data_IF_725027059535
#
_entry.id   IF_725027059535
#
_cell.length_a   1.000
_cell.length_b   1.000
_cell.length_c   1.000
_cell.angle_alpha   90.00
_cell.angle_beta   90.00
_cell.angle_gamma   90.00
#
_symmetry.space_group_name_H-M   'P 1'
#
loop_
_entity.id
_entity.type
_entity.pdbx_description
1 polymer ?
#
# COMPACT_ATOMS: atom_id res chain seq x y z
N UNK A 1 -23.08 10.42 3.34
CA UNK A 1 -21.74 9.99 3.11
C UNK A 1 -21.28 8.39 2.94
N UNK A 2 -21.42 7.89 4.31
CA UNK A 2 -21.31 6.48 4.61
C UNK A 2 -21.23 5.52 3.68
N UNK A 3 -22.05 5.79 2.61
CA UNK A 3 -22.05 4.81 1.25
C UNK A 3 -21.08 4.88 -0.21
N UNK A 4 -20.19 6.01 -0.13
CA UNK A 4 -19.37 6.02 -1.16
C UNK A 4 -17.83 5.38 -0.05
N UNK A 5 -17.60 5.74 1.30
CA UNK A 5 -16.10 5.23 1.38
C UNK A 5 -16.30 3.20 1.75
N UNK A 6 -17.61 3.66 1.80
CA UNK A 6 -17.48 1.53 1.67
C UNK A 6 -17.77 1.08 0.24
N UNK A 7 -17.79 1.67 -0.57
CA UNK A 7 -17.70 1.54 -1.71
C UNK A 7 -16.22 1.52 -2.43
N UNK A 8 -15.32 2.40 -1.98
CA UNK A 8 -14.28 3.05 -2.46
C UNK A 8 -13.92 1.60 -1.61
N UNK A 9 -13.71 1.35 -0.49
CA UNK A 9 -12.79 -0.03 0.63
C UNK A 9 -13.34 -1.39 -0.48
N UNK A 10 -14.37 -1.45 -0.84
CA UNK A 10 -14.63 -2.41 -1.60
C UNK A 10 -14.15 -2.98 -2.90
N UNK A 11 -13.98 -1.63 -3.89
CA UNK A 11 -13.27 -1.84 -4.72
C UNK A 11 -12.23 -1.74 -4.52
N UNK A 12 -11.08 -1.07 -3.91
CA UNK A 12 -9.72 -1.25 -3.26
C UNK A 12 -9.28 -2.78 -3.16
N UNK A 13 -10.39 -3.26 -2.52
CA UNK A 13 -10.55 -4.54 -1.89
C UNK A 13 -10.26 -5.94 -2.63
N UNK A 14 -11.10 -5.47 -3.65
CA UNK A 14 -11.08 -6.14 -5.26
C UNK A 14 -9.65 -5.94 -6.07
N UNK A 15 -9.65 -4.64 -6.39
CA UNK A 15 -8.72 -4.41 -6.90
C UNK A 15 -7.52 -4.86 -6.32
N UNK A 16 -7.28 -5.12 -5.17
CA UNK A 16 -5.92 -5.72 -4.34
C UNK A 16 -5.80 -7.33 -4.86
N UNK A 17 -6.95 -7.94 -4.42
CA UNK A 17 -7.20 -9.04 -4.50
C UNK A 17 -6.47 -9.89 -5.98
N UNK A 18 -7.04 -9.28 -7.16
CA UNK A 18 -6.80 -9.43 -8.49
C UNK A 18 -5.28 -9.02 -8.87
N UNK A 19 -4.61 -7.85 -8.37
CA UNK A 19 -3.26 -7.43 -8.29
C UNK A 19 -2.64 -8.55 -7.73
N UNK A 20 -2.79 -8.90 -6.52
CA UNK A 20 -2.43 -10.51 -5.84
C UNK A 20 -2.82 -11.78 -6.54
N UNK A 21 -3.52 -12.02 -7.05
CA UNK A 21 -3.46 -12.72 -8.20
C UNK A 21 -2.67 -12.94 -9.39
N UNK A 22 -2.55 -11.49 -9.88
CA UNK A 22 -1.77 -11.31 -11.42
C UNK A 22 0.08 -11.09 -11.15
N UNK A 23 -0.10 -10.55 -9.81
CA UNK A 23 1.25 -10.21 -9.40
C UNK A 23 2.51 -11.67 -9.67
N UNK A 24 1.51 -12.71 -8.67
CA UNK A 24 2.31 -13.67 -8.88
C UNK A 24 2.68 -14.56 -9.55
N UNK A 25 1.91 -15.12 -10.93
CA UNK A 25 2.58 -15.52 -11.82
C UNK A 25 3.40 -14.58 -12.65
N UNK A 26 3.45 -13.37 -12.44
CA UNK A 26 4.39 -12.09 -12.85
C UNK A 26 5.71 -12.46 -12.34
N UNK A 27 5.34 -12.59 -11.03
CA UNK A 27 6.94 -12.86 -9.81
C UNK A 27 7.83 -13.72 -10.13
N UNK A 28 7.10 -15.16 -10.55
CA UNK A 28 7.63 -15.96 -10.14
C UNK A 28 8.25 -16.69 -11.98
N UNK A 29 7.55 -16.15 -12.81
CA UNK A 29 8.48 -16.49 -14.37
C UNK A 29 9.19 -15.11 -14.38
N UNK A 30 9.27 -13.93 -13.67
CA UNK A 30 10.23 -13.01 -13.89
C UNK A 30 11.65 -13.40 -13.80
N UNK A 31 12.43 -12.98 -14.60
CA UNK A 31 14.05 -13.27 -14.62
C UNK A 31 14.66 -12.51 -12.80
N UNK A 32 13.95 -11.19 -12.75
CA UNK A 32 14.81 -9.76 -11.63
C UNK A 32 13.06 -9.55 -11.37
N UNK A 33 12.88 -10.17 -10.07
CA UNK A 33 11.25 -9.95 -9.25
C UNK A 33 11.96 -8.33 -8.92
N UNK A 34 12.57 -7.78 -8.74
CA UNK A 34 12.94 -6.35 -8.32
C UNK A 34 12.47 -5.17 -9.83
N UNK A 35 13.40 -5.48 -10.76
CA UNK A 35 13.05 -4.77 -11.63
C UNK A 35 11.25 -4.14 -11.95
N UNK A 36 10.48 -5.80 -11.99
CA UNK A 36 9.36 -5.95 -11.96
C UNK A 36 8.47 -4.93 -11.17
N UNK A 37 9.13 -5.15 -9.72
CA UNK A 37 8.14 -3.91 -8.91
C UNK A 37 8.91 -2.52 -9.27
N UNK A 38 9.97 -2.05 -9.75
CA UNK A 38 10.30 -0.94 -10.07
C UNK A 38 9.49 -0.18 -11.21
N UNK A 39 9.07 -1.21 -12.29
CA UNK A 39 8.07 -0.78 -13.24
C UNK A 39 6.37 -0.89 -12.82
N UNK A 40 6.07 -1.43 -11.82
CA UNK A 40 4.76 -1.16 -11.05
C UNK A 40 4.54 -0.06 -10.77
N UNK A 41 5.56 0.37 -9.70
CA UNK A 41 5.58 1.74 -9.43
C UNK A 41 5.73 2.93 -10.06
N UNK A 42 6.56 2.27 -11.37
CA UNK A 42 6.45 3.75 -12.44
C UNK A 42 4.76 4.05 -13.08
N UNK A 43 4.51 2.69 -13.11
CA UNK A 43 3.32 2.93 -13.57
C UNK A 43 2.30 3.22 -12.80
N UNK A 44 2.34 2.97 -11.75
CA UNK A 44 1.47 4.09 -10.41
C UNK A 44 1.99 5.41 -10.59
N UNK A 45 2.62 5.80 -10.44
CA UNK A 45 3.58 7.13 -10.84
C UNK A 45 2.92 7.81 -11.98
N UNK A 46 2.71 7.05 -12.97
CA UNK A 46 2.13 7.82 -14.43
C UNK A 46 0.70 7.97 -14.03
N UNK A 47 -0.11 7.07 -13.51
CA UNK A 47 -1.41 6.98 -13.30
C UNK A 47 -1.36 8.26 -12.23
N UNK A 48 -0.33 8.46 -11.19
CA UNK A 48 -0.71 9.25 -10.04
C UNK A 48 -0.45 10.73 -10.83
N UNK A 49 0.14 10.71 -11.67
CA UNK A 49 0.01 12.37 -12.89
C UNK A 49 -0.82 12.77 -13.34
N UNK A 50 -1.41 11.79 -14.03
CA UNK A 50 -2.74 12.07 -14.75
C UNK A 50 -3.97 12.65 -13.55
N UNK A 51 -3.96 12.13 -12.52
CA UNK A 51 -4.56 12.97 -11.50
C UNK A 51 -4.34 14.44 -11.35
N UNK A 52 -3.00 15.04 -11.28
CA UNK A 52 -2.09 15.82 -10.95
C UNK A 52 -2.51 17.05 -12.29
N UNK A 53 -3.20 16.60 -13.57
CA UNK A 53 -3.66 17.34 -14.86
C UNK A 53 -5.14 17.34 -14.69
N UNK A 54 -6.14 16.75 -13.42
CA UNK A 54 -7.25 16.59 -13.83
C UNK A 54 -8.13 17.49 -12.49
N UNK A 55 -7.11 17.25 -11.72
CA UNK A 55 -7.16 18.94 -10.57
C UNK A 55 -5.97 19.70 -9.89
N UNK A 56 -5.53 20.87 -11.07
CA UNK A 56 -4.21 21.03 -10.24
C UNK A 56 -4.97 21.49 -9.35
N UNK A 57 -5.89 22.58 -9.03
CA UNK A 57 -6.21 23.53 -7.92
C UNK A 57 -5.93 22.67 -6.15
N UNK A 58 -5.94 21.69 -6.48
CA UNK A 58 -5.60 20.97 -5.00
C UNK A 58 -4.30 20.62 -4.83
N UNK A 59 -3.49 21.38 -5.67
CA UNK A 59 -1.96 21.61 -5.36
C UNK A 59 -0.90 22.85 -4.52
N UNK A 60 -1.94 23.84 -4.73
CA UNK A 60 -1.81 25.42 -4.38
C UNK A 60 -1.70 25.04 -2.76
N UNK A 61 -0.51 24.69 -2.28
CA UNK A 61 -0.13 24.77 -1.18
C UNK A 61 0.63 23.17 -0.43
N UNK A 62 1.15 22.91 -1.25
CA UNK A 62 2.22 22.20 -0.88
C UNK A 62 3.58 22.71 -0.87
N UNK A 63 4.06 21.90 0.45
CA UNK A 63 5.28 22.78 1.31
C UNK A 63 6.39 22.05 0.77
N UNK A 64 7.52 22.28 0.86
CA UNK A 64 8.67 21.70 0.51
C UNK A 64 8.93 20.60 1.69
N UNK A 65 8.32 21.40 3.04
CA UNK A 65 8.35 19.56 4.01
C UNK A 65 7.53 18.87 3.37
N UNK A 66 6.23 19.15 3.24
CA UNK A 66 5.08 17.67 3.30
C UNK A 66 5.73 17.16 1.70
N UNK A 67 6.45 17.83 0.54
CA UNK A 67 7.08 16.86 -0.52
C UNK A 67 8.21 16.08 -0.11
N UNK A 68 9.66 16.36 0.75
CA UNK A 68 10.27 15.87 1.50
C UNK A 68 9.95 14.09 2.45
N UNK A 69 8.65 14.61 3.42
CA UNK A 69 7.45 13.62 3.41
C UNK A 69 7.50 12.57 2.93
N UNK A 70 6.76 13.30 1.80
CA UNK A 70 6.25 12.14 0.42
C UNK A 70 7.18 11.43 -0.11
N UNK A 71 8.20 12.12 -0.34
CA UNK A 71 9.59 11.27 -1.29
C UNK A 71 9.83 9.95 -0.36
N UNK A 72 10.18 10.44 1.25
CA UNK A 72 10.81 9.47 2.19
C UNK A 72 9.34 8.35 2.08
N UNK A 73 8.41 8.88 2.17
CA UNK A 73 7.26 7.60 2.47
C UNK A 73 7.03 6.24 0.96
N UNK A 74 7.59 6.95 -0.08
CA UNK A 74 6.88 6.40 -1.44
C UNK A 74 8.94 5.69 -1.44
N UNK A 75 9.73 6.27 -1.13
CA UNK A 75 10.84 5.18 -0.93
C UNK A 75 10.69 4.25 -0.36
N UNK A 76 10.20 4.43 1.06
CA UNK A 76 10.05 3.31 2.22
C UNK A 76 8.96 2.70 1.15
N UNK A 77 7.83 2.84 1.05
CA UNK A 77 6.83 2.01 0.24
C UNK A 77 7.20 1.21 -0.75
N UNK A 78 8.59 1.38 -1.67
CA UNK A 78 8.76 1.20 -2.79
C UNK A 78 10.03 -0.17 -2.17
N UNK A 79 10.81 0.04 -1.30
CA UNK A 79 11.24 -0.93 -0.63
C UNK A 79 10.42 -2.44 -0.05
N UNK A 80 9.28 -2.18 0.35
CA UNK A 80 8.42 -2.75 0.81
C UNK A 80 7.92 -3.34 -0.45
N UNK A 81 7.34 -2.78 -1.44
CA UNK A 81 7.03 -3.57 -2.66
C UNK A 81 8.19 -4.32 -3.27
N UNK A 82 9.35 -4.01 -3.59
CA UNK A 82 10.29 -4.71 -4.06
C UNK A 82 10.83 -6.25 -3.01
N UNK A 83 10.30 -5.55 -1.40
CA UNK A 83 10.76 -7.02 -0.68
C UNK A 83 9.65 -8.08 -1.08
N UNK A 84 8.02 -7.30 -1.14
CA UNK A 84 6.82 -8.58 -1.44
C UNK A 84 7.08 -8.77 -2.42
N UNK A 85 7.56 -8.35 -3.78
CA UNK A 85 7.82 -8.94 -5.34
C UNK A 85 9.10 -9.95 -4.69
N UNK A 86 9.82 -10.03 -4.42
CA UNK A 86 11.01 -10.81 -3.84
C UNK A 86 10.43 -12.16 -3.21
N UNK A 87 9.55 -11.83 -1.95
CA UNK A 87 9.04 -12.85 -1.03
C UNK A 87 8.08 -13.56 -1.95
N UNK A 88 7.00 -13.14 -2.88
CA UNK A 88 6.01 -13.63 -4.01
C UNK A 88 6.98 -14.85 -4.99
N UNK A 89 8.06 -14.45 -5.16
CA UNK A 89 9.22 -15.10 -5.53
C UNK A 89 9.43 -16.86 -5.29
N UNK A 90 10.39 -16.55 -3.93
CA UNK A 90 10.88 -17.49 -2.91
C UNK A 90 9.66 -18.02 -2.10
N UNK A 91 8.82 -17.30 -1.64
CA UNK A 91 7.87 -18.08 -0.52
C UNK A 91 6.78 -18.57 -1.37
N UNK A 92 5.83 -19.61 -0.48
CA UNK A 92 4.47 -20.33 -0.43
C UNK A 92 3.65 -18.95 -0.35
N UNK A 93 2.36 -18.98 -1.01
CA UNK A 93 1.43 -18.17 -0.67
C UNK A 93 0.79 -18.09 0.81
N UNK A 94 1.16 -19.40 1.09
CA UNK A 94 0.40 -19.43 2.82
C UNK A 94 1.50 -18.94 3.82
N UNK A 95 2.69 -18.97 3.12
CA UNK A 95 3.91 -18.19 4.35
C UNK A 95 3.93 -16.33 4.44
N UNK A 96 3.57 -16.05 2.78
CA UNK A 96 3.55 -14.39 2.32
C UNK A 96 2.21 -14.08 2.99
N UNK A 97 1.32 -14.98 3.04
CA UNK A 97 -0.57 -14.34 3.78
C UNK A 97 -0.22 -14.03 5.12
N UNK A 98 0.47 -14.97 5.67
CA UNK A 98 0.90 -14.83 7.71
C UNK A 98 1.39 -13.77 7.96
N UNK A 99 2.20 -13.25 7.05
CA UNK A 99 3.34 -12.30 6.98
C UNK A 99 2.42 -11.00 7.22
N UNK A 100 1.61 -10.78 5.84
CA UNK A 100 0.70 -9.57 5.30
C UNK A 100 -0.22 -9.58 6.85
N UNK A 101 -0.68 -10.69 7.25
CA UNK A 101 -2.01 -10.53 8.53
C UNK A 101 -1.04 -9.62 9.57
N UNK A 102 -0.10 -9.37 9.96
CA UNK A 102 0.74 -9.04 10.66
C UNK A 102 1.11 -7.34 10.71
N UNK A 103 0.85 -7.02 9.33
CA UNK A 103 0.44 -5.45 8.99
C UNK A 103 -0.24 -4.42 9.50
N UNK A 104 -1.53 -5.11 9.96
CA UNK A 104 -2.18 -4.16 10.76
C UNK A 104 -1.78 -3.51 12.27
N UNK A 105 -1.29 -5.12 13.03
CA UNK A 105 -1.06 -4.93 14.09
C UNK A 105 0.52 -3.55 14.26
N UNK A 106 1.17 -3.99 12.83
CA UNK A 106 2.65 -2.72 12.73
C UNK A 106 2.11 -1.64 12.83
N UNK A 107 0.79 -1.22 12.04
CA UNK A 107 0.25 -0.33 11.54
C UNK A 107 -0.61 0.25 12.66
N UNK A 108 -1.01 -0.40 13.78
CA UNK A 108 -1.32 -0.29 15.10
C UNK A 108 -0.41 0.56 15.81
N UNK A 109 0.59 -0.42 15.96
CA UNK A 109 1.92 0.05 17.08
C UNK A 109 2.29 1.47 16.46
N UNK A 110 2.43 1.46 14.89
CA UNK A 110 2.92 2.60 14.78
C UNK A 110 2.40 3.58 15.09
N UNK A 111 0.75 3.80 15.03
CA UNK A 111 -0.05 4.18 14.96
C UNK A 111 0.20 5.31 16.53
N UNK A 112 0.04 4.37 17.48
CA UNK A 112 0.21 4.39 18.89
C UNK A 112 0.91 5.39 19.36
N UNK A 113 2.87 4.79 18.93
CA UNK A 113 3.81 5.61 18.56
C UNK A 113 4.24 7.08 18.82
N UNK A 114 3.93 6.93 16.71
CA UNK A 114 3.67 8.36 16.56
C UNK A 114 2.70 9.85 16.32
N UNK A 115 1.44 8.91 16.40
CA UNK A 115 0.44 10.18 16.42
C UNK A 115 -0.36 9.85 18.00
N UNK A 116 0.20 9.15 18.92
CA UNK A 116 0.09 9.53 20.89
C UNK A 116 -1.90 9.36 21.32
N UNK A 117 -2.71 8.69 19.58
CA UNK A 117 -3.88 8.55 20.40
C UNK A 117 -4.48 7.50 20.25
N UNK A 118 -4.53 6.88 21.83
CA UNK A 118 -4.93 5.13 21.72
C UNK A 118 -6.57 4.86 20.84
N UNK A 119 -7.03 4.37 19.70
CA UNK A 119 -8.14 3.95 19.68
C UNK A 119 -8.58 3.69 20.73
N UNK A 120 -9.68 3.67 20.74
CA UNK A 120 -11.24 3.48 22.28
C UNK A 120 -11.05 2.12 21.99
N UNK A 121 -10.79 1.50 22.50
CA UNK A 121 -10.66 -0.04 22.87
C UNK A 121 -12.29 -0.97 22.47
N UNK A 122 -13.31 0.02 22.60
CA UNK A 122 -14.60 -0.91 21.80
C UNK A 122 -14.42 -1.02 20.04
N UNK A 123 -13.76 -0.54 19.60
CA UNK A 123 -13.55 -0.78 18.20
C UNK A 123 -12.44 -2.03 17.61
N UNK A 124 -10.87 -2.16 18.93
CA UNK A 124 -10.41 -3.22 18.43
C UNK A 124 -10.72 -4.36 18.70
N UNK A 125 -11.72 -4.71 19.26
CA UNK A 125 -12.03 -6.24 19.33
C UNK A 125 -13.44 -6.73 18.36
N UNK A 126 -13.77 -5.64 17.33
CA UNK A 126 -14.29 -5.98 16.13
C UNK A 126 -13.51 -6.44 15.04
N UNK A 127 -12.13 -6.12 15.15
CA UNK A 127 -11.29 -6.53 14.35
C UNK A 127 -10.26 -7.51 14.06
N UNK A 128 -10.70 -8.47 15.58
CA UNK A 128 -10.39 -9.84 15.91
C UNK A 128 -11.69 -10.86 16.13
N UNK A 129 -12.77 -10.48 15.82
CA UNK A 129 -13.78 -11.66 15.53
C UNK A 129 -14.05 -11.51 14.56
#
# INVERSE_FOLDING_TARGET
MVYSGLFLALLTALLWAVFDLVSRPLSVRSKNPIALSVLYNILGGVFALVFLFIEPGRFAGITATILAFTFLITVLYGIVEATQFFARKYLEVSYSSILFQLTPVVVLAGAILFLGSMPRVRKSLVLVS
#
